data_IF_131786487716
#
_entry.id   IF_131786487716
#
_cell.length_a   1.000
_cell.length_b   1.000
_cell.length_c   1.000
_cell.angle_alpha   90.00
_cell.angle_beta   90.00
_cell.angle_gamma   90.00
#
_symmetry.space_group_name_H-M   'P 1'
#
loop_
_entity.id
_entity.type
_entity.pdbx_description
1 polymer ?
#
# COMPACT_ATOMS: atom_id res chain seq x y z
N UNK A 1 4.95 12.05 -3.84
CA UNK A 1 5.56 12.76 -4.55
C UNK A 1 5.21 13.89 -5.02
N UNK A 2 5.99 14.76 -5.93
CA UNK A 2 5.32 16.00 -6.39
C UNK A 2 4.56 15.35 -7.69
N UNK A 3 3.47 16.28 -8.43
CA UNK A 3 2.76 15.73 -9.36
C UNK A 3 3.82 15.35 -10.75
N UNK A 4 5.06 15.53 -11.01
CA UNK A 4 6.22 15.40 -11.94
C UNK A 4 6.31 14.16 -11.74
N UNK A 5 6.41 13.89 -10.63
CA UNK A 5 7.57 12.38 -9.70
C UNK A 5 6.07 11.45 -9.73
N UNK A 6 4.99 11.15 -9.91
CA UNK A 6 3.95 10.68 -10.09
C UNK A 6 3.89 10.47 -11.47
N UNK A 7 3.54 11.10 -12.42
CA UNK A 7 4.10 10.96 -13.90
C UNK A 7 4.99 10.06 -14.08
N UNK A 8 5.86 9.91 -13.75
CA UNK A 8 7.19 8.89 -14.15
C UNK A 8 6.65 7.48 -13.33
N UNK A 9 5.71 7.11 -12.44
CA UNK A 9 4.94 6.06 -12.72
C UNK A 9 4.21 5.82 -13.83
N UNK A 10 4.00 4.09 -14.17
CA UNK A 10 3.01 3.41 -15.14
C UNK A 10 1.74 4.25 -14.92
N UNK A 11 0.94 4.77 -15.55
CA UNK A 11 -0.48 5.30 -15.44
C UNK A 11 -1.25 4.50 -14.32
N UNK A 12 -1.29 2.75 -14.31
CA UNK A 12 -2.21 2.28 -13.75
C UNK A 12 -1.70 2.52 -12.43
N UNK A 13 -0.15 2.65 -12.19
CA UNK A 13 0.17 2.50 -10.61
C UNK A 13 0.16 4.02 -10.04
N UNK A 14 0.31 5.02 -11.02
CA UNK A 14 0.36 6.85 -10.63
C UNK A 14 -1.17 6.63 -9.98
N UNK A 15 -2.25 6.03 -10.68
CA UNK A 15 -3.75 6.78 -10.39
C UNK A 15 -3.53 5.61 -8.57
N UNK A 16 -3.30 4.54 -8.49
CA UNK A 16 -3.50 3.63 -6.89
C UNK A 16 -2.57 4.34 -5.94
N UNK A 17 -1.08 5.07 -6.62
CA UNK A 17 -0.25 5.98 -5.85
C UNK A 17 -0.87 7.11 -5.13
N UNK A 18 -1.67 7.99 -6.13
CA UNK A 18 -2.25 9.23 -6.07
C UNK A 18 -3.21 8.78 -4.82
N UNK A 19 -4.44 7.88 -5.02
CA UNK A 19 -5.42 7.30 -4.06
C UNK A 19 -4.84 6.64 -2.66
N UNK A 20 -3.75 6.47 -2.88
CA UNK A 20 -2.74 6.04 -1.57
C UNK A 20 -2.27 7.79 -0.77
N UNK A 21 -1.64 8.01 -1.31
CA UNK A 21 -1.30 9.84 -1.20
C UNK A 21 -2.63 10.13 -0.79
N UNK A 22 -3.68 10.15 -1.05
CA UNK A 22 -4.64 11.30 -0.79
C UNK A 22 -5.39 10.93 0.40
N UNK A 23 -5.36 9.39 0.63
CA UNK A 23 -6.53 8.41 1.58
C UNK A 23 -5.35 8.68 2.84
N UNK A 24 -4.01 9.03 2.88
CA UNK A 24 -3.36 8.84 4.08
C UNK A 24 -3.63 10.19 5.08
N UNK A 25 -3.28 11.02 3.82
CA UNK A 25 -3.43 12.64 3.94
C UNK A 25 -4.47 13.13 4.77
N UNK A 26 -5.53 12.56 3.92
CA UNK A 26 -7.03 12.45 5.18
C UNK A 26 -7.06 12.12 6.74
N UNK A 27 -6.65 10.91 6.09
CA UNK A 27 -5.80 10.66 7.85
C UNK A 27 -5.59 11.07 8.68
N UNK A 28 -4.24 11.46 8.42
CA UNK A 28 -3.35 12.57 9.06
C UNK A 28 -4.32 14.08 9.18
N UNK A 29 -5.04 14.50 8.44
CA UNK A 29 -5.61 16.07 8.96
C UNK A 29 -6.66 15.72 9.83
N UNK A 30 -7.44 14.48 9.85
CA UNK A 30 -8.41 14.18 10.51
C UNK A 30 -8.26 14.14 11.96
N UNK A 31 -6.88 13.31 12.05
CA UNK A 31 -6.10 13.22 13.85
C UNK A 31 -5.69 14.36 14.38
N UNK A 32 -5.06 15.04 13.22
CA UNK A 32 -4.38 16.32 13.95
C UNK A 32 -5.34 17.60 14.06
N UNK A 33 -6.75 17.21 13.53
CA UNK A 33 -7.97 18.33 13.89
C UNK A 33 -8.52 17.54 14.77
N UNK A 34 -8.31 16.33 15.56
CA UNK A 34 -9.02 15.85 16.60
C UNK A 34 -8.10 15.75 17.45
N UNK A 35 -6.97 16.14 17.36
CA UNK A 35 -5.97 15.69 18.52
C UNK A 35 -4.73 17.24 19.13
N UNK A 36 -4.99 17.76 17.97
CA UNK A 36 -4.52 19.53 17.93
C UNK A 36 -2.68 18.98 17.91
N UNK A 37 -2.58 18.04 17.60
CA UNK A 37 -0.82 17.63 17.95
C UNK A 37 -0.24 16.44 17.00
N UNK A 38 0.73 16.59 16.54
CA UNK A 38 1.14 15.50 15.87
C UNK A 38 1.78 14.07 16.36
N UNK A 39 0.72 12.88 16.71
CA UNK A 39 0.74 11.67 17.50
C UNK A 39 1.74 11.00 17.38
N UNK A 40 1.99 9.68 17.50
CA UNK A 40 3.48 8.81 17.15
C UNK A 40 2.79 8.52 16.15
N UNK A 41 1.88 8.02 15.67
CA UNK A 41 0.89 7.68 14.49
C UNK A 41 0.91 8.38 13.93
N UNK A 42 0.50 9.60 13.88
CA UNK A 42 0.75 10.97 12.89
C UNK A 42 2.12 11.15 12.14
N UNK A 43 3.47 10.53 13.16
CA UNK A 43 4.21 11.14 12.80
C UNK A 43 5.30 9.97 12.06
N UNK A 44 4.38 8.99 12.27
CA UNK A 44 4.45 7.68 11.61
C UNK A 44 4.19 7.89 10.02
N UNK A 45 3.02 7.98 9.95
CA UNK A 45 2.50 8.38 8.30
C UNK A 45 3.20 9.55 7.99
N UNK A 46 3.28 10.69 8.33
CA UNK A 46 4.14 11.54 7.70
C UNK A 46 5.43 10.96 6.86
N UNK A 47 6.29 10.37 8.08
CA UNK A 47 7.68 9.37 7.63
C UNK A 47 7.17 8.85 6.50
N UNK A 48 6.22 7.90 6.30
CA UNK A 48 6.10 6.99 5.79
C UNK A 48 5.50 7.89 4.06
N UNK A 49 5.27 8.75 4.02
CA UNK A 49 4.28 9.52 3.03
C UNK A 49 5.61 10.26 2.92
N UNK A 50 6.96 10.44 3.14
CA UNK A 50 8.36 10.96 3.00
C UNK A 50 9.02 10.00 2.10
N UNK A 51 8.67 9.16 2.77
CA UNK A 51 9.39 7.50 2.22
C UNK A 51 8.96 6.89 0.84
N UNK A 52 7.92 7.37 0.85
CA UNK A 52 7.08 7.48 -1.00
C UNK A 52 7.39 8.54 -1.64
N UNK A 53 8.22 9.32 -1.32
CA UNK A 53 8.81 10.82 -1.76
C UNK A 53 7.87 11.55 -1.85
N UNK A 54 7.01 12.15 -1.02
CA UNK A 54 5.99 13.13 -0.99
C UNK A 54 7.24 14.33 -0.10
N UNK A 55 7.43 15.14 -0.51
CA UNK A 55 7.93 16.13 -0.54
C UNK A 55 7.51 17.06 1.43
N UNK A 56 8.25 17.18 2.37
CA UNK A 56 7.82 17.83 3.51
C UNK A 56 7.23 19.16 2.91
N UNK A 57 7.31 19.96 1.85
CA UNK A 57 6.31 21.23 1.34
C UNK A 57 4.84 20.39 1.54
N UNK A 58 4.83 19.92 0.26
CA UNK A 58 3.29 19.59 -0.21
C UNK A 58 2.69 18.65 0.99
N UNK A 59 3.38 18.30 1.46
CA UNK A 59 2.72 17.63 3.16
C UNK A 59 2.14 18.88 3.79
N UNK A 60 3.25 19.69 4.03
CA UNK A 60 2.61 21.07 4.65
C UNK A 60 1.50 22.10 4.32
N UNK A 61 1.89 21.60 2.91
CA UNK A 61 0.28 22.97 2.29
C UNK A 61 -0.94 21.80 2.61
N UNK A 62 -0.81 20.83 2.05
CA UNK A 62 -2.01 19.41 2.47
C UNK A 62 -2.34 20.12 4.13
N UNK A 63 -1.27 19.83 4.65
CA UNK A 63 -1.80 20.39 6.23
C UNK A 63 -2.55 21.55 6.24
N UNK A 64 -1.79 22.37 5.99
CA UNK A 64 -2.12 23.69 6.00
C UNK A 64 -3.81 24.05 5.74
N UNK A 65 -4.08 23.76 4.73
CA UNK A 65 -5.31 23.47 4.03
C UNK A 65 -6.29 23.13 4.51
N UNK A 66 -5.81 21.90 4.70
CA UNK A 66 -6.88 20.59 5.47
C UNK A 66 -7.46 21.27 7.11
N UNK A 67 -6.43 21.88 8.04
CA UNK A 67 -6.38 22.01 9.28
C UNK A 67 -7.20 23.61 9.59
N UNK A 68 -7.02 24.59 8.71
CA UNK A 68 -7.35 25.77 8.42
C UNK A 68 -8.64 25.97 8.92
N UNK A 69 -9.90 25.40 8.37
CA UNK A 69 -11.10 25.41 9.06
C UNK A 69 -11.22 25.40 10.61
N UNK A 70 -10.29 24.39 10.96
CA UNK A 70 -10.32 24.43 12.33
C UNK A 70 -9.43 25.54 13.55
N UNK A 71 -8.92 26.53 12.92
CA UNK A 71 -8.23 27.16 13.47
C UNK A 71 -6.52 26.52 14.29
N UNK A 72 -6.39 25.55 13.89
CA UNK A 72 -5.12 25.28 14.35
C UNK A 72 -3.79 26.25 13.18
N UNK A 73 -2.83 26.59 13.93
CA UNK A 73 -1.73 26.75 13.18
C UNK A 73 -0.45 25.38 13.74
N UNK A 74 -0.20 25.25 12.21
CA UNK A 74 0.25 24.11 11.78
C UNK A 74 1.77 24.16 11.88
N UNK A 75 1.93 25.58 11.77
CA UNK A 75 3.65 25.91 12.13
C UNK A 75 4.33 25.44 14.11
N UNK A 76 3.16 25.92 14.96
CA UNK A 76 3.41 25.55 15.57
C UNK A 76 3.29 24.05 16.61
N UNK A 77 2.24 23.20 15.72
CA UNK A 77 2.14 21.99 16.03
C UNK A 77 3.65 20.90 15.27
N UNK A 78 3.86 22.01 14.00
CA UNK A 78 5.73 21.42 13.99
C UNK A 78 6.62 21.76 14.96
N UNK A 79 6.27 22.94 15.38
CA UNK A 79 7.41 23.56 16.50
C UNK A 79 7.23 22.44 17.29
N UNK A 80 5.97 22.27 18.12
CA UNK A 80 6.40 21.24 19.17
C UNK A 80 6.79 19.77 18.71
N UNK A 81 6.43 19.35 17.54
CA UNK A 81 6.87 18.12 17.35
C UNK A 81 8.18 17.81 17.35
N UNK A 82 9.30 18.84 16.65
CA UNK A 82 10.05 18.77 16.85
C UNK A 82 10.75 19.10 18.15
N UNK A 83 10.24 19.58 19.06
CA UNK A 83 10.65 19.67 20.51
C UNK A 83 10.67 18.31 21.23
N UNK A 84 9.85 17.15 20.42
CA UNK A 84 8.93 16.09 20.70
C UNK A 84 10.06 14.92 21.39
N UNK A 85 9.95 14.21 22.59
CA UNK A 85 11.33 12.78 22.64
C UNK A 85 10.64 11.79 21.96
N UNK A 86 9.18 11.34 21.40
CA UNK A 86 8.68 10.17 20.53
C UNK A 86 8.92 11.17 18.82
N UNK A 87 9.09 12.18 18.89
CA UNK A 87 9.41 12.01 17.27
C UNK A 87 10.67 11.55 16.39
N UNK A 88 10.88 10.50 16.09
CA UNK A 88 12.18 9.70 15.98
C UNK A 88 12.94 10.46 14.93
N UNK A 89 12.50 11.40 13.91
CA UNK A 89 13.16 12.31 12.65
C UNK A 89 12.15 13.64 13.15
N UNK A 90 13.48 14.08 13.97
CA UNK A 90 12.48 16.12 14.34
C UNK A 90 13.15 16.68 12.80
N UNK A 91 13.61 16.12 11.88
CA UNK A 91 14.62 16.86 10.42
C UNK A 91 12.98 16.95 10.13
N UNK A 92 12.07 16.42 9.67
CA UNK A 92 11.10 16.36 8.69
C UNK A 92 10.00 17.85 9.80
N UNK A 93 10.56 18.05 10.34
CA UNK A 93 9.52 19.15 11.01
C UNK A 93 10.38 20.62 11.27
N UNK A 94 11.63 20.34 11.26
CA UNK A 94 12.82 21.39 11.18
C UNK A 94 13.00 22.22 9.78
N UNK A 95 13.17 21.31 8.95
CA UNK A 95 13.46 21.51 7.54
C UNK A 95 12.70 22.77 6.96
N UNK A 96 13.06 23.68 6.30
CA UNK A 96 12.35 24.34 5.16
C UNK A 96 13.01 24.12 4.21
N UNK A 97 12.59 23.48 3.40
CA UNK A 97 13.29 22.79 1.89
C UNK A 97 12.34 21.68 1.13
N UNK A 98 12.99 21.20 -0.34
CA UNK A 98 12.36 20.13 -1.11
C UNK A 98 13.16 19.04 -0.43
N UNK A 99 12.67 18.67 0.51
CA UNK A 99 13.33 17.18 0.83
C UNK A 99 12.78 15.83 0.53
N UNK A 100 11.90 15.73 -0.99
CA UNK A 100 11.81 14.87 -1.41
C UNK A 100 12.87 14.29 -2.07
N UNK A 101 12.98 12.79 -2.05
CA UNK A 101 13.94 11.83 -2.61
C UNK A 101 13.24 11.74 -3.75
N UNK A 102 13.69 12.19 -5.10
CA UNK A 102 13.41 12.21 -6.47
C UNK A 102 13.02 10.57 -6.47
N UNK A 103 12.25 9.98 -7.61
CA UNK A 103 12.15 9.08 -7.94
C UNK A 103 13.06 8.21 -8.46
N UNK A 104 13.97 9.01 -9.04
CA UNK A 104 15.47 8.18 -9.70
C UNK A 104 16.59 7.81 -8.70
N UNK A 105 16.38 8.45 -7.60
CA UNK A 105 17.31 8.06 -6.17
C UNK A 105 16.44 7.41 -5.09
N UNK A 106 15.27 7.04 -5.35
CA UNK A 106 14.22 5.87 -4.50
C UNK A 106 14.24 4.70 -4.84
N UNK A 107 15.13 3.82 -4.33
CA UNK A 107 15.66 2.36 -4.83
C UNK A 107 14.57 1.70 -4.32
N UNK A 108 13.84 2.26 -2.82
CA UNK A 108 12.95 1.10 -2.55
C UNK A 108 11.60 1.34 -3.27
N UNK A 109 11.37 2.36 -3.78
CA UNK A 109 10.21 2.60 -4.50
C UNK A 109 10.18 2.12 -6.14
N UNK A 110 11.49 2.32 -6.49
CA UNK A 110 11.79 1.49 -7.75
C UNK A 110 11.88 -0.01 -7.42
N UNK A 111 12.06 -0.57 -6.68
CA UNK A 111 11.88 -1.74 -6.11
C UNK A 111 10.59 -2.36 -6.22
N UNK A 112 9.80 -1.52 -5.37
CA UNK A 112 8.15 -1.58 -5.13
C UNK A 112 7.41 -1.82 -6.23
N UNK A 113 8.00 -0.60 -6.89
CA UNK A 113 7.41 -0.68 -8.55
C UNK A 113 7.91 -1.85 -9.40
N UNK A 114 9.20 -2.65 -9.55
CA UNK A 114 9.27 -3.22 -10.29
C UNK A 114 8.43 -4.49 -10.02
N UNK A 115 8.67 -4.91 -8.42
CA UNK A 115 7.82 -5.60 -7.85
C UNK A 115 6.31 -5.88 -8.69
N UNK A 116 5.74 -4.83 -8.64
CA UNK A 116 4.28 -4.54 -9.09
C UNK A 116 4.58 -4.87 -10.48
N UNK A 117 5.08 -4.45 -11.36
CA UNK A 117 5.21 -5.06 -12.42
C UNK A 117 5.62 -6.65 -13.18
N UNK A 118 6.86 -7.12 -12.05
CA UNK A 118 7.08 -8.86 -12.14
C UNK A 118 5.97 -9.65 -11.80
N UNK A 119 4.79 -8.89 -10.41
CA UNK A 119 3.47 -9.73 -10.20
C UNK A 119 2.76 -9.86 -11.21
N UNK A 120 2.51 -8.51 -11.97
CA UNK A 120 1.40 -8.45 -13.16
C UNK A 120 1.58 -8.30 -14.41
N UNK A 121 3.20 -8.77 -14.99
CA UNK A 121 3.42 -9.32 -15.99
C UNK A 121 2.69 -10.22 -17.09
N UNK A 122 2.02 -11.15 -16.44
CA UNK A 122 0.94 -12.37 -17.21
C UNK A 122 -0.67 -11.56 -16.82
N UNK A 123 -0.59 -10.27 -16.82
CA UNK A 123 -1.88 -10.40 -16.45
C UNK A 123 -2.15 -9.33 -17.47
N UNK A 124 -3.90 -9.63 -18.28
CA UNK A 124 -4.44 -8.63 -18.86
C UNK A 124 -4.46 -7.33 -19.28
N UNK A 125 -3.81 -6.64 -17.72
CA UNK A 125 -3.94 -5.55 -17.22
C UNK A 125 -2.69 -5.23 -16.70
N UNK A 126 -1.79 -4.48 -17.27
CA UNK A 126 -0.27 -4.83 -16.57
C UNK A 126 -0.08 -3.41 -15.47
N UNK A 127 0.11 -3.78 -14.44
CA UNK A 127 0.33 -2.58 -13.22
C UNK A 127 -1.14 -3.08 -13.16
N UNK A 128 -2.05 -3.34 -13.43
CA UNK A 128 -3.65 -3.74 -12.60
C UNK A 128 -3.77 -5.07 -11.67
N UNK A 129 -4.71 -4.85 -10.63
CA UNK A 129 -4.76 -6.38 -9.88
C UNK A 129 -3.83 -7.08 -9.89
N UNK A 130 -2.80 -6.36 -8.60
CA UNK A 130 -1.56 -7.00 -7.80
C UNK A 130 -2.59 -8.20 -7.32
N UNK A 131 -3.16 -8.57 -6.52
CA UNK A 131 -4.17 -9.65 -5.82
C UNK A 131 -4.17 -10.49 -7.08
N UNK A 132 -4.76 -10.68 -8.36
CA UNK A 132 -4.63 -11.50 -9.11
C UNK A 132 -6.52 -12.00 -9.26
N UNK A 133 -7.33 -11.29 -8.55
CA UNK A 133 -8.41 -11.67 -8.37
C UNK A 133 -9.33 -11.74 -9.49
N UNK A 134 -10.17 -12.99 -9.80
CA UNK A 134 -11.21 -12.47 -10.49
C UNK A 134 -12.66 -12.54 -10.10
N UNK A 135 -12.78 -11.71 -8.96
CA UNK A 135 -14.32 -11.36 -8.95
C UNK A 135 -14.95 -10.67 -9.46
N UNK A 136 -16.10 -10.73 -9.74
CA UNK A 136 -17.09 -10.47 -10.97
C UNK A 136 -16.56 -10.46 -12.67
N UNK A 137 -15.55 -11.44 -12.39
CA UNK A 137 -15.19 -11.48 -14.43
C UNK A 137 -16.04 -12.47 -14.73
N UNK A 138 -16.03 -11.92 -15.74
CA UNK A 138 -17.25 -13.09 -17.31
C UNK A 138 -16.81 -13.61 -17.75
N UNK A 139 -17.01 -15.44 -17.51
CA UNK A 139 -16.67 -15.68 -18.91
C UNK A 139 -16.79 -15.58 -19.96
N UNK A 140 -15.73 -15.49 -21.03
CA UNK A 140 -15.67 -15.43 -22.88
C UNK A 140 -15.85 -16.51 -22.92
N UNK A 141 -16.71 -17.16 -23.62
CA UNK A 141 -15.97 -18.67 -24.71
C UNK A 141 -14.05 -18.83 -24.58
N UNK A 142 -13.68 -19.90 -25.05
CA UNK A 142 -12.22 -20.18 -24.85
C UNK A 142 -11.55 -19.84 -23.72
N UNK A 143 -12.11 -19.84 -22.54
CA UNK A 143 -11.49 -19.55 -21.21
C UNK A 143 -10.95 -18.05 -21.33
N UNK A 144 -11.04 -17.38 -21.54
CA UNK A 144 -10.70 -15.87 -21.92
C UNK A 144 -12.06 -15.17 -20.71
N UNK A 145 -11.34 -14.53 -19.97
CA UNK A 145 -12.18 -13.27 -18.80
C UNK A 145 -12.69 -12.22 -19.39
N UNK A 146 -13.36 -11.49 -19.10
CA UNK A 146 -13.82 -10.06 -19.35
C UNK A 146 -13.85 -9.24 -18.11
N UNK A 147 -13.29 -8.38 -17.94
CA UNK A 147 -13.30 -7.61 -16.74
C UNK A 147 -14.93 -6.19 -16.75
N UNK A 148 -15.39 -6.79 -15.91
CA UNK A 148 -16.56 -5.87 -15.60
C UNK A 148 -16.16 -4.80 -14.44
N UNK A 149 -17.46 -3.81 -14.80
CA UNK A 149 -16.65 -2.19 -14.00
C UNK A 149 -16.73 -2.38 -12.88
N UNK A 150 -17.69 -3.78 -12.07
CA UNK A 150 -17.74 -3.98 -10.90
C UNK A 150 -16.03 -4.71 -10.81
N UNK A 151 -15.61 -5.54 -11.47
CA UNK A 151 -14.49 -6.26 -11.07
C UNK A 151 -13.44 -5.06 -11.25
N UNK A 152 -13.19 -3.96 -12.31
CA UNK A 152 -11.96 -3.03 -11.73
C UNK A 152 -12.48 -2.28 -10.74
N UNK A 153 -13.63 -1.97 -10.36
CA UNK A 153 -13.82 -1.10 -8.70
C UNK A 153 -13.51 -2.16 -7.24
N UNK A 154 -13.69 -3.19 -7.28
CA UNK A 154 -12.88 -4.32 -6.60
C UNK A 154 -11.51 -4.29 -6.52
N UNK A 155 -11.02 -4.95 -7.78
CA UNK A 155 -9.37 -5.01 -8.21
C UNK A 155 -8.71 -3.44 -7.83
N UNK A 156 -9.22 -1.94 -7.95
CA UNK A 156 -8.69 -1.04 -7.69
C UNK A 156 -8.62 -0.51 -6.10
N UNK A 157 -9.38 -0.87 -5.44
CA UNK A 157 -9.28 -1.21 -3.88
C UNK A 157 -8.92 -2.11 -3.22
N UNK A 158 -8.64 -3.37 -3.62
CA UNK A 158 -7.40 -4.19 -3.46
C UNK A 158 -6.15 -3.99 -3.89
N UNK A 159 -5.77 -3.11 -4.49
CA UNK A 159 -4.60 -2.82 -5.56
C UNK A 159 -4.20 -1.96 -4.10
N UNK A 160 -5.21 -0.86 -3.30
CA UNK A 160 -4.62 0.48 -3.12
C UNK A 160 -4.46 -0.26 -1.55
N UNK A 161 -5.38 -1.27 -1.40
CA UNK A 161 -5.30 -1.93 0.47
C UNK A 161 -3.43 -2.51 0.19
N UNK A 162 -2.95 -3.43 -1.05
CA UNK A 162 -1.77 -4.24 -0.38
C UNK A 162 -1.04 -3.16 -0.66
N UNK A 163 -1.16 -1.96 -1.67
CA UNK A 163 -0.03 -1.29 -1.41
C UNK A 163 -0.27 -0.09 -0.01
N UNK A 164 -1.29 -0.20 0.48
CA UNK A 164 -1.14 0.61 2.28
C UNK A 164 -0.34 -0.46 2.85
N UNK A 165 -0.44 -1.60 2.49
CA UNK A 165 0.20 -2.70 3.16
C UNK A 165 1.78 -2.31 3.35
N UNK A 166 1.91 -2.98 1.61
CA UNK A 166 3.43 -2.64 1.63
C UNK A 166 4.45 -1.63 1.57
N UNK A 167 3.85 -0.65 1.70
CA UNK A 167 4.70 1.16 1.89
C UNK A 167 4.43 1.39 3.59
N UNK A 168 3.87 -0.06 4.68
CA UNK A 168 3.77 0.52 6.23
C UNK A 168 2.91 1.59 5.98
N UNK A 169 1.75 1.99 5.44
CA UNK A 169 1.26 2.89 5.74
C UNK A 169 0.19 2.42 6.94
N UNK A 170 -0.69 1.23 6.69
CA UNK A 170 -1.65 0.32 7.30
C UNK A 170 -1.39 -0.90 7.50
N UNK A 171 -1.74 -1.26 8.68
CA UNK A 171 -1.63 -2.77 9.11
C UNK A 171 -2.42 -3.77 8.04
N UNK A 172 -2.73 -4.86 8.04
CA UNK A 172 -3.49 -5.64 7.71
C UNK A 172 -4.88 -5.38 7.81
N UNK A 173 -5.13 -5.95 9.10
CA UNK A 173 -6.67 -4.87 9.61
C UNK A 173 -7.17 -4.27 9.07
N UNK A 174 -6.12 -2.72 9.30
CA UNK A 174 -6.90 -1.62 8.79
C UNK A 174 -7.23 -1.59 7.00
N UNK A 175 -6.13 -2.05 6.15
CA UNK A 175 -6.50 -1.97 4.73
C UNK A 175 -7.50 -3.03 4.90
N UNK A 176 -7.91 -3.85 4.98
CA UNK A 176 -8.71 -5.05 4.69
C UNK A 176 -9.74 -4.05 4.59
N UNK A 177 -10.24 -3.96 6.05
CA UNK A 177 -11.46 -3.51 6.73
C UNK A 177 -11.93 -2.13 5.75
N UNK A 178 -10.93 -0.83 5.27
CA UNK A 178 -11.11 0.22 4.67
C UNK A 178 -11.78 -0.38 3.30
N UNK A 179 -11.34 -1.54 2.69
CA UNK A 179 -11.53 -2.79 1.11
C UNK A 179 -13.52 -2.67 1.83
N UNK A 180 -13.39 -3.45 2.99
CA UNK A 180 -14.65 -4.07 3.25
C UNK A 180 -15.94 -3.11 3.78
N UNK A 181 -15.12 -1.81 3.99
CA UNK A 181 -16.02 -0.79 4.66
C UNK A 181 -16.51 -0.29 2.74
N UNK A 182 -15.92 0.08 2.38
CA UNK A 182 -16.05 0.74 0.64
C UNK A 182 -16.93 -0.28 0.16
N UNK A 183 -16.35 -1.31 -0.14
CA UNK A 183 -17.41 -2.27 -0.49
C UNK A 183 -18.86 -2.69 -0.36
N UNK A 184 -19.26 -2.80 0.93
CA UNK A 184 -20.24 -2.91 1.63
C UNK A 184 -21.22 -1.18 1.56
N UNK A 185 -19.98 0.14 1.41
CA UNK A 185 -20.98 1.26 1.54
C UNK A 185 -21.52 1.46 -0.14
N UNK A 186 -20.55 0.74 -0.94
CA UNK A 186 -21.32 0.74 -2.16
C UNK A 186 -22.44 0.13 -2.64
N UNK A 187 -23.02 -1.16 -1.59
CA UNK A 187 -23.74 -1.92 -1.66
C UNK A 187 -23.33 -3.34 -2.04
N UNK A 188 -21.86 -3.63 -2.22
CA UNK A 188 -21.69 -5.09 -2.40
C UNK A 188 -21.46 -5.96 -0.85
N UNK A 189 -21.96 -6.94 -1.40
CA UNK A 189 -21.88 -8.15 0.26
C UNK A 189 -20.97 -9.33 -0.55
N UNK A 190 -21.10 -9.97 -1.75
CA UNK A 190 -21.12 -10.76 -2.09
C UNK A 190 -20.22 -10.19 -2.93
N UNK A 191 -18.76 -11.60 -3.24
CA UNK A 191 -18.06 -11.88 -4.82
C UNK A 191 -18.61 -12.89 -5.02
N UNK A 192 -18.94 -12.89 -6.50
CA UNK A 192 -19.26 -13.75 -7.60
C UNK A 192 -17.58 -14.07 -8.54
N UNK A 193 -17.36 -15.26 -8.25
CA UNK A 193 -16.20 -16.10 -9.48
C UNK A 193 -16.97 -16.50 -10.22
N UNK A 194 -15.81 -16.29 -11.63
CA UNK A 194 -16.15 -17.43 -12.88
C UNK A 194 -16.47 -18.62 -12.34
N UNK A 195 -15.88 -19.25 -11.24
CA UNK A 195 -15.57 -20.83 -10.98
C UNK A 195 -17.37 -21.11 -10.39
N UNK A 196 -18.16 -20.35 -10.24
CA UNK A 196 -19.56 -20.36 -9.76
C UNK A 196 -19.55 -20.37 -7.83
N UNK A 197 -18.48 -20.01 -7.72
CA UNK A 197 -18.47 -19.92 -6.26
C UNK A 197 -18.57 -18.52 -6.07
N UNK A 198 -19.21 -18.11 -4.77
CA UNK A 198 -19.59 -16.81 -4.12
C UNK A 198 -18.74 -16.87 -2.96
N UNK A 199 -18.60 -15.88 -2.36
CA UNK A 199 -17.67 -15.63 -1.25
C UNK A 199 -18.50 -14.08 -0.58
N UNK A 200 -18.92 -13.95 0.81
CA UNK A 200 -18.85 -13.05 1.13
C UNK A 200 -17.53 -11.68 1.23
N UNK A 201 -17.79 -10.74 1.53
CA UNK A 201 -17.00 -9.09 0.36
C UNK A 201 -15.62 -9.80 1.61
N UNK A 202 -16.03 -9.79 2.88
CA UNK A 202 -14.91 -10.10 4.13
C UNK A 202 -14.13 -10.81 4.02
N UNK A 203 -14.18 -12.28 3.45
CA UNK A 203 -13.45 -13.67 3.02
C UNK A 203 -12.86 -13.09 1.68
N UNK A 204 -13.81 -12.18 0.41
CA UNK A 204 -13.16 -12.21 -0.58
C UNK A 204 -11.69 -11.10 -0.49
N UNK A 205 -12.06 -10.24 0.41
CA UNK A 205 -11.14 -9.25 0.36
C UNK A 205 -10.13 -9.40 1.17
N UNK A 206 -10.09 -10.28 2.32
CA UNK A 206 -9.03 -10.80 3.36
C UNK A 206 -8.28 -11.81 2.53
N UNK A 207 -8.82 -12.64 1.79
CA UNK A 207 -7.91 -13.72 0.98
C UNK A 207 -7.48 -12.96 0.05
N UNK A 208 -7.88 -12.02 -0.72
CA UNK A 208 -6.78 -11.47 -1.94
C UNK A 208 -6.18 -10.57 -1.48
N UNK A 209 -6.26 -9.98 -0.27
CA UNK A 209 -5.20 -8.75 -0.08
C UNK A 209 -3.64 -9.57 0.47
N UNK A 210 -4.25 -10.85 1.57
CA UNK A 210 -3.17 -11.44 1.90
C UNK A 210 -2.21 -12.12 1.13
N UNK A 211 -3.21 -12.71 0.02
CA UNK A 211 -2.38 -13.63 -1.24
C UNK A 211 -1.84 -12.06 -1.92
N UNK A 212 -2.00 -11.02 -2.36
CA UNK A 212 -1.58 -10.15 -3.09
C UNK A 212 -0.30 -9.86 -2.60
N UNK A 213 -0.30 -9.25 -0.89
CA UNK A 213 1.02 -9.12 -0.25
C UNK A 213 1.88 -10.06 0.17
N UNK A 214 1.73 -11.21 -0.13
CA UNK A 214 2.35 -12.21 0.52
C UNK A 214 3.03 -12.80 -1.57
N UNK A 215 2.27 -12.01 -2.18
CA UNK A 215 3.10 -12.39 -3.60
C UNK A 215 4.19 -11.55 -4.15
N UNK A 216 3.99 -10.07 -3.64
CA UNK A 216 4.50 -8.54 -3.63
C UNK A 216 5.77 -9.02 -3.00
N UNK A 217 5.64 -9.44 -2.02
CA UNK A 217 6.73 -9.48 -0.65
C UNK A 217 7.36 -11.14 -1.48
N UNK A 218 7.18 -11.78 -2.14
CA UNK A 218 8.15 -12.71 -2.91
C UNK A 218 8.94 -12.31 -3.80
N UNK A 219 8.23 -11.23 -4.89
CA UNK A 219 8.99 -10.66 -6.05
C UNK A 219 9.61 -9.28 -4.85
N UNK A 220 9.80 -8.97 -4.17
CA UNK A 220 10.87 -7.96 -3.59
C UNK A 220 11.90 -9.35 -3.39
N UNK A 221 11.47 -9.88 -2.43
CA UNK A 221 12.62 -11.00 -2.02
C UNK A 221 13.67 -11.49 -3.19
N UNK A 222 12.83 -11.75 -4.43
CA UNK A 222 13.55 -12.38 -5.31
C UNK A 222 14.52 -11.28 -6.12
N UNK A 223 14.54 -9.95 -5.82
CA UNK A 223 15.07 -8.98 -6.32
C UNK A 223 16.14 -8.55 -5.14
N UNK A 224 15.78 -9.04 -3.95
CA UNK A 224 16.98 -8.55 -2.79
C UNK A 224 17.96 -9.93 -3.07
N UNK A 225 17.37 -11.03 -3.11
CA UNK A 225 18.50 -12.24 -3.53
C UNK A 225 19.19 -11.57 -4.81
N UNK A 226 18.64 -11.01 -6.13
CA UNK A 226 19.88 -10.97 -6.81
C UNK A 226 21.18 -9.90 -6.80
N UNK A 227 20.13 -9.04 -5.65
CA UNK A 227 21.31 -7.78 -4.99
C UNK A 227 22.71 -8.03 -4.40
N UNK A 228 22.00 -9.34 -3.54
CA UNK A 228 22.68 -9.45 -2.53
C UNK A 228 23.72 -10.94 -3.03
N UNK A 229 23.36 -11.26 -4.01
CA UNK A 229 24.01 -12.86 -5.22
C UNK A 229 23.91 -13.87 -3.45
N UNK A 230 22.82 -14.14 -3.52
CA UNK A 230 22.27 -15.05 -2.61
C UNK A 230 21.34 -16.30 -3.32
N UNK A 231 21.73 -17.18 -2.96
CA UNK A 231 20.31 -18.11 -3.69
C UNK A 231 19.52 -18.79 -1.94
N UNK A 232 19.96 -18.24 -0.91
CA UNK A 232 19.19 -18.63 0.08
C UNK A 232 18.32 -18.04 0.75
N UNK A 233 16.92 -18.53 1.14
CA UNK A 233 15.71 -17.62 1.81
C UNK A 233 15.28 -18.14 2.88
N UNK A 234 15.04 -18.10 4.52
CA UNK A 234 14.13 -18.16 5.20
C UNK A 234 12.83 -18.63 5.23
N UNK A 235 12.49 -19.40 5.96
CA UNK A 235 10.76 -19.53 5.32
C UNK A 235 10.62 -19.14 7.09
N UNK A 236 9.58 -18.15 7.00
CA UNK A 236 9.13 -17.41 8.52
C UNK A 236 8.35 -18.64 8.96
N UNK A 237 8.38 -18.38 10.50
CA UNK A 237 8.08 -19.11 11.37
C UNK A 237 6.93 -18.78 12.24
N UNK A 238 5.49 -19.17 12.19
CA UNK A 238 4.27 -18.72 12.86
C UNK A 238 3.08 -19.68 13.61
N UNK A 239 2.88 -19.12 14.47
CA UNK A 239 2.22 -20.14 15.50
C UNK A 239 1.10 -20.56 15.02
N UNK A 240 0.63 -21.75 14.90
CA UNK A 240 -0.76 -22.42 13.88
C UNK A 240 -0.16 -22.93 12.89
N UNK A 241 0.58 -23.24 12.07
CA UNK A 241 1.01 -23.89 11.00
C UNK A 241 0.45 -25.13 10.75
N UNK A 242 -0.30 -25.38 9.71
CA UNK A 242 -0.63 -27.10 9.08
C UNK A 242 0.75 -27.69 9.67
N UNK A 243 0.28 -29.03 10.00
CA UNK A 243 1.04 -30.42 10.68
C UNK A 243 2.10 -30.35 9.08
N UNK A 244 1.69 -30.06 7.77
CA UNK A 244 2.38 -30.35 6.92
C UNK A 244 3.14 -29.35 6.42
N UNK A 245 2.93 -27.83 6.73
CA UNK A 245 3.37 -26.69 6.72
C UNK A 245 4.72 -26.85 7.84
N UNK A 246 4.31 -27.41 8.84
CA UNK A 246 5.40 -27.07 10.14
C UNK A 246 7.03 -27.50 9.40
N UNK A 247 6.81 -28.38 9.21
CA UNK A 247 8.42 -29.10 8.33
C UNK A 247 9.29 -28.16 7.83
N UNK A 248 8.51 -26.92 7.25
CA UNK A 248 9.22 -25.96 6.38
C UNK A 248 9.45 -24.52 7.13
N UNK A 249 8.68 -24.54 8.27
CA UNK A 249 8.97 -23.20 9.19
C UNK A 249 10.66 -23.21 9.79
N UNK A 250 11.02 -21.74 10.07
CA UNK A 250 12.25 -21.53 10.69
C UNK A 250 13.40 -21.95 10.00
N UNK A 251 13.50 -22.48 8.77
CA UNK A 251 14.26 -22.98 7.64
C UNK A 251 14.53 -22.09 7.01
N UNK A 252 16.37 -22.40 6.70
CA UNK A 252 16.92 -21.67 5.31
C UNK A 252 16.87 -23.25 4.54
N UNK A 253 16.21 -22.36 3.26
CA UNK A 253 16.18 -22.54 1.65
C UNK A 253 16.85 -22.14 0.72
N UNK A 254 17.50 -23.54 -0.45
CA UNK A 254 17.51 -22.80 -1.48
C UNK A 254 16.36 -22.68 -2.42
N UNK A 255 16.08 -21.31 -3.05
CA UNK A 255 15.53 -21.18 -3.63
C UNK A 255 15.88 -21.58 -5.23
N UNK A 256 15.01 -22.34 -5.58
CA UNK A 256 14.81 -22.51 -7.14
C UNK A 256 13.97 -22.00 -7.59
N UNK A 257 14.31 -20.84 -8.67
CA UNK A 257 13.74 -20.23 -9.48
C UNK A 257 13.21 -20.98 -10.74
#
# INVERSE_FOLDING_TARGET
MTPEELEKLPKPLERTMTALEMDIMLEVVNRIRECSQITPVTDWLLNRMTAIGMSKKRIKEILREGVKTAGIDIDEIYETAARSDYVRNSEIYKAAGMDAIPYEDNDWLKQVVQAVKDQTTDSLRPMENITKTTGFNVPMGNGKKVFTPMSEYLERSLDEAVMKITTGAKTYSQAIGDVIDEMTSSGVRVVDYASGRSDRIEVAARRAVMTGVAQMTSKIVEKSMEELKTEYVEVDWHMGSRPSHMVWQGKVFKWNK
#
